data_IF_165873209127
#
_entry.id   IF_165873209127
#
_cell.length_a   1.000
_cell.length_b   1.000
_cell.length_c   1.000
_cell.angle_alpha   90.00
_cell.angle_beta   90.00
_cell.angle_gamma   90.00
#
_symmetry.space_group_name_H-M   'P 1'
#
loop_
_entity.id
_entity.type
_entity.pdbx_description
1 polymer ?
#
# COMPACT_ATOMS: atom_id res chain seq x y z
N UNK A 1 -35.26 16.10 -27.49
CA UNK A 1 -35.26 15.40 -28.99
C UNK A 1 -34.26 15.57 -29.46
N UNK A 2 -32.96 15.12 -30.28
CA UNK A 2 -33.37 13.46 -30.94
C UNK A 2 -32.44 12.33 -30.20
N UNK A 3 -33.39 11.24 -30.88
CA UNK A 3 -33.41 9.64 -29.86
C UNK A 3 -32.17 9.27 -31.17
N UNK A 4 -31.09 8.43 -30.27
CA UNK A 4 -30.58 7.85 -31.27
C UNK A 4 -30.22 5.82 -30.59
N UNK A 5 -30.96 5.14 -31.18
CA UNK A 5 -31.75 3.89 -31.13
C UNK A 5 -30.14 3.06 -31.65
N UNK A 6 -29.31 2.50 -30.95
CA UNK A 6 -28.67 1.15 -31.34
C UNK A 6 -28.42 0.04 -30.76
N UNK A 7 -29.31 -0.95 -31.43
CA UNK A 7 -29.51 -2.21 -31.18
C UNK A 7 -28.50 -2.80 -31.77
N UNK A 8 -27.79 -3.61 -31.09
CA UNK A 8 -26.76 -4.89 -30.86
C UNK A 8 -27.54 -5.98 -30.56
N UNK A 9 -28.08 -7.20 -31.62
CA UNK A 9 -28.27 -8.53 -31.55
C UNK A 9 -27.54 -9.69 -32.03
N UNK A 10 -27.31 -10.84 -31.57
CA UNK A 10 -26.91 -12.06 -32.48
C UNK A 10 -25.57 -12.34 -32.09
N UNK A 11 -25.05 -13.56 -31.56
CA UNK A 11 -25.84 -15.10 -31.49
C UNK A 11 -24.84 -16.02 -30.99
N UNK A 12 -25.04 -17.05 -30.51
CA UNK A 12 -24.42 -18.25 -30.56
C UNK A 12 -23.69 -19.04 -29.24
N UNK A 13 -24.27 -19.73 -28.48
CA UNK A 13 -24.30 -21.01 -28.68
C UNK A 13 -22.77 -21.61 -29.11
N UNK A 14 -22.31 -22.73 -28.16
CA UNK A 14 -22.55 -23.78 -28.20
C UNK A 14 -20.94 -24.62 -27.24
N UNK A 15 -21.88 -25.54 -26.18
CA UNK A 15 -21.07 -26.67 -25.96
C UNK A 15 -19.76 -27.79 -26.23
N UNK A 16 -19.09 -27.87 -25.18
CA UNK A 16 -18.52 -29.61 -25.15
C UNK A 16 -17.95 -29.58 -23.90
N UNK A 17 -18.00 -30.90 -24.02
CA UNK A 17 -17.86 -31.62 -22.57
C UNK A 17 -16.78 -32.85 -22.79
N UNK A 18 -15.43 -33.20 -22.04
CA UNK A 18 -15.13 -33.66 -22.20
C UNK A 18 -13.82 -34.66 -20.75
N UNK A 19 -15.10 -35.45 -20.31
CA UNK A 19 -14.26 -36.57 -19.13
C UNK A 19 -13.48 -37.56 -19.03
N UNK A 20 -12.23 -37.29 -18.82
CA UNK A 20 -11.35 -38.77 -18.86
C UNK A 20 -10.77 -39.02 -17.36
N UNK A 21 -11.47 -39.83 -16.90
CA UNK A 21 -11.27 -40.52 -15.46
C UNK A 21 -10.19 -42.04 -16.27
N UNK A 22 -8.54 -41.88 -15.29
CA UNK A 22 -7.49 -43.43 -15.74
C UNK A 22 -7.73 -43.19 -14.13
N UNK A 23 -8.06 -44.45 -13.68
CA UNK A 23 -7.48 -45.33 -12.61
C UNK A 23 -6.82 -46.13 -13.10
N UNK A 24 -5.10 -46.31 -12.44
CA UNK A 24 -4.54 -47.66 -12.20
C UNK A 24 -4.22 -48.07 -11.20
N UNK A 25 -4.42 -49.48 -11.06
CA UNK A 25 -4.08 -50.52 -9.77
C UNK A 25 -2.73 -51.04 -10.21
N UNK A 26 -1.74 -50.91 -9.81
CA UNK A 26 -1.65 -51.53 -7.78
C UNK A 26 -0.54 -52.67 -7.68
N UNK A 27 0.24 -51.53 -6.73
CA UNK A 27 1.00 -52.79 -6.41
C UNK A 27 1.48 -52.73 -4.80
N UNK A 28 1.73 -53.81 -4.18
CA UNK A 28 1.87 -53.72 -2.57
C UNK A 28 3.25 -53.89 -2.21
N UNK A 29 3.96 -52.93 -1.96
CA UNK A 29 5.06 -53.63 -1.12
C UNK A 29 5.26 -53.52 0.26
N UNK A 30 5.63 -54.56 1.38
CA UNK A 30 5.71 -54.25 2.27
C UNK A 30 6.34 -53.42 2.97
N UNK A 31 6.07 -53.12 4.65
CA UNK A 31 7.18 -52.21 5.23
C UNK A 31 8.41 -52.88 6.06
N UNK A 32 9.63 -52.27 5.78
CA UNK A 32 10.73 -52.24 6.54
C UNK A 32 10.84 -51.57 7.31
N UNK A 33 10.84 -51.52 8.93
CA UNK A 33 11.48 -50.26 10.01
C UNK A 33 12.88 -50.80 9.61
N UNK A 34 13.86 -49.06 9.55
CA UNK A 34 14.66 -49.04 9.74
C UNK A 34 15.35 -47.39 9.80
N UNK A 35 15.40 -46.79 10.96
CA UNK A 35 16.37 -45.63 11.31
C UNK A 35 15.49 -44.28 11.13
N UNK A 36 14.81 -43.64 12.01
CA UNK A 36 15.24 -42.53 12.11
C UNK A 36 16.41 -41.73 11.99
N UNK A 37 16.69 -41.46 11.26
CA UNK A 37 17.62 -40.34 11.57
C UNK A 37 16.83 -39.19 11.91
N UNK A 38 17.21 -38.67 13.21
CA UNK A 38 16.90 -37.69 13.84
C UNK A 38 17.68 -36.12 13.20
N UNK A 39 16.88 -35.55 12.50
CA UNK A 39 17.65 -33.96 11.88
C UNK A 39 17.05 -32.96 12.70
N UNK A 40 18.75 -32.92 12.97
CA UNK A 40 18.93 -31.73 14.07
C UNK A 40 18.17 -30.50 13.93
N UNK A 41 17.46 -29.58 14.55
CA UNK A 41 16.55 -28.70 14.59
C UNK A 41 17.42 -27.98 13.76
N UNK A 42 17.21 -27.47 12.70
CA UNK A 42 17.80 -26.45 12.37
C UNK A 42 18.16 -25.50 13.00
N UNK A 43 18.88 -24.65 13.71
CA UNK A 43 19.45 -23.42 14.33
C UNK A 43 18.38 -22.33 13.61
N UNK A 44 17.88 -21.30 13.78
CA UNK A 44 16.87 -20.45 13.49
C UNK A 44 17.52 -19.55 13.79
N UNK A 45 18.15 -19.20 12.07
CA UNK A 45 19.65 -18.06 12.41
C UNK A 45 18.52 -16.77 12.43
N UNK A 46 18.81 -16.19 13.79
CA UNK A 46 18.05 -14.77 14.25
C UNK A 46 17.97 -14.18 12.91
N UNK A 47 16.76 -13.55 12.79
CA UNK A 47 16.51 -12.29 11.90
C UNK A 47 17.33 -10.84 11.77
N UNK A 48 17.88 -10.64 10.57
CA UNK A 48 18.62 -9.53 10.87
C UNK A 48 18.37 -8.73 11.70
N UNK A 49 19.05 -8.08 12.74
CA UNK A 49 19.00 -7.10 13.72
C UNK A 49 19.42 -5.68 13.45
N UNK A 50 18.67 -5.51 12.47
CA UNK A 50 19.27 -3.90 11.51
C UNK A 50 17.77 -3.37 11.50
N UNK A 51 17.47 -1.84 11.35
CA UNK A 51 16.68 -0.88 10.70
C UNK A 51 15.99 -1.73 9.99
N UNK A 52 14.69 -1.53 10.55
CA UNK A 52 13.62 -2.19 8.94
C UNK A 52 13.84 -0.71 8.35
N UNK A 53 13.67 -1.30 6.90
CA UNK A 53 13.98 -0.53 5.27
C UNK A 53 12.85 -0.90 4.69
N UNK A 54 12.12 0.79 4.34
CA UNK A 54 10.79 0.66 3.54
C UNK A 54 11.38 1.22 1.81
N UNK A 55 11.95 0.42 1.08
CA UNK A 55 12.14 1.16 -0.44
C UNK A 55 11.25 0.86 -1.54
N UNK A 56 11.24 2.35 -1.96
CA UNK A 56 9.79 2.80 -3.07
C UNK A 56 11.05 3.09 -4.06
N UNK A 57 10.33 2.56 -5.17
CA UNK A 57 11.30 2.43 -6.61
C UNK A 57 10.27 2.54 -7.63
N UNK A 58 10.85 3.97 -8.29
CA UNK A 58 9.70 5.03 -9.61
C UNK A 58 10.25 3.15 -10.47
N UNK A 59 9.17 3.98 -11.70
CA UNK A 59 9.09 2.96 -13.04
C UNK A 59 10.54 2.92 -13.47
N UNK A 60 10.74 1.69 -13.98
CA UNK A 60 12.79 1.21 -14.31
C UNK A 60 12.92 0.76 -13.21
N UNK A 61 12.74 0.97 -12.23
CA UNK A 61 13.42 0.40 -10.83
C UNK A 61 14.54 1.08 -9.67
N UNK A 62 14.69 2.25 -10.07
CA UNK A 62 15.16 3.17 -9.42
C UNK A 62 14.63 3.40 -8.21
N UNK A 63 15.78 3.42 -7.17
CA UNK A 63 15.04 3.84 -5.74
C UNK A 63 15.25 5.11 -5.56
N UNK A 64 13.63 5.89 -5.33
CA UNK A 64 13.38 6.82 -5.32
C UNK A 64 13.30 7.50 -3.68
N UNK A 65 12.98 6.82 -2.98
CA UNK A 65 12.99 6.59 -1.77
C UNK A 65 13.06 6.09 -0.78
N UNK A 66 13.44 5.93 0.70
CA UNK A 66 13.88 4.71 1.40
C UNK A 66 13.55 5.57 2.83
N UNK A 67 12.84 4.62 3.05
CA UNK A 67 12.28 4.60 4.65
C UNK A 67 13.15 4.04 5.62
N UNK A 68 13.88 4.24 6.01
CA UNK A 68 14.93 3.26 7.50
C UNK A 68 13.96 3.87 8.87
N UNK A 69 13.87 3.03 9.51
CA UNK A 69 12.51 2.74 10.84
C UNK A 69 13.65 2.07 11.91
N UNK A 70 13.51 3.26 12.79
CA UNK A 70 14.42 2.48 14.46
C UNK A 70 13.16 3.07 15.44
N UNK A 71 12.58 2.18 15.94
CA UNK A 71 11.46 2.45 17.42
C UNK A 71 10.90 3.35 17.20
N UNK A 72 10.89 4.88 17.32
CA UNK A 72 9.94 5.93 17.73
C UNK A 72 10.00 7.02 16.60
N UNK A 73 11.37 6.83 15.56
CA UNK A 73 12.05 7.50 14.38
C UNK A 73 12.33 6.76 13.15
N UNK A 74 12.38 7.43 12.40
CA UNK A 74 12.29 7.05 10.79
C UNK A 74 12.94 8.16 9.94
N UNK A 75 13.86 8.09 9.20
CA UNK A 75 15.01 8.99 8.41
C UNK A 75 14.41 8.23 6.99
N UNK A 76 13.44 9.13 6.18
CA UNK A 76 13.23 9.12 4.86
C UNK A 76 14.50 9.62 3.78
N UNK A 77 15.30 9.26 3.32
CA UNK A 77 16.30 9.21 2.26
C UNK A 77 15.71 9.62 0.55
N UNK A 78 16.00 10.60 0.39
CA UNK A 78 15.25 10.42 -1.28
C UNK A 78 15.90 11.77 -2.25
N UNK A 79 16.37 11.40 -3.19
CA UNK A 79 17.32 12.04 -4.39
C UNK A 79 17.99 13.14 -3.35
N UNK A 80 18.42 14.66 -3.41
CA UNK A 80 18.42 15.34 -2.79
C UNK A 80 18.06 16.02 -1.26
N UNK A 81 16.86 14.97 -0.84
CA UNK A 81 16.54 15.69 0.38
C UNK A 81 16.45 14.48 1.09
N UNK A 82 16.32 14.54 2.73
CA UNK A 82 15.98 14.25 3.55
C UNK A 82 15.14 14.03 4.69
N UNK A 83 14.34 13.86 5.43
CA UNK A 83 13.18 13.88 6.19
C UNK A 83 13.51 13.44 7.18
N UNK A 84 13.41 13.75 8.61
CA UNK A 84 13.60 12.94 10.00
C UNK A 84 11.96 12.89 10.36
N UNK A 85 11.57 11.75 10.58
CA UNK A 85 10.32 11.10 10.91
C UNK A 85 10.25 11.20 12.51
N UNK A 86 9.51 11.57 13.58
CA UNK A 86 9.41 11.87 14.55
C UNK A 86 7.80 11.37 15.39
N UNK A 87 8.23 10.30 16.09
CA UNK A 87 6.41 9.99 16.68
C UNK A 87 6.43 10.12 18.20
N UNK A 88 5.39 11.11 18.14
CA UNK A 88 5.50 11.66 19.60
C UNK A 88 4.95 10.89 20.85
N UNK A 89 4.30 11.76 22.23
CA UNK A 89 3.73 10.36 22.88
C UNK A 89 2.80 10.65 22.57
N UNK A 90 2.11 11.33 22.15
CA UNK A 90 0.57 11.53 21.40
C UNK A 90 0.30 10.46 20.55
N UNK A 91 1.13 9.92 20.03
CA UNK A 91 1.38 9.05 18.60
C UNK A 91 1.30 10.10 17.11
N UNK A 92 1.51 11.31 17.43
CA UNK A 92 1.60 12.00 15.71
C UNK A 92 2.74 11.70 15.62
N UNK A 93 2.76 12.34 14.18
CA UNK A 93 4.03 11.82 13.43
C UNK A 93 4.88 13.79 13.31
N UNK A 94 5.87 14.00 13.07
CA UNK A 94 6.14 14.99 13.11
C UNK A 94 7.24 14.77 12.09
N UNK A 95 7.20 15.71 10.76
CA UNK A 95 8.17 15.43 9.90
C UNK A 95 9.22 16.57 9.67
N UNK A 96 10.65 16.45 9.92
CA UNK A 96 11.60 17.82 9.83
C UNK A 96 12.58 17.69 8.90
N UNK A 97 12.99 18.92 8.32
CA UNK A 97 14.09 19.00 7.80
C UNK A 97 15.65 18.44 8.48
N UNK A 98 16.75 18.79 8.09
CA UNK A 98 17.71 17.92 8.13
C UNK A 98 18.45 18.71 9.58
N UNK A 99 17.93 19.99 9.65
CA UNK A 99 17.99 21.05 10.61
C UNK A 99 16.82 20.98 11.91
N UNK A 100 15.94 20.12 12.08
CA UNK A 100 15.35 19.81 13.22
C UNK A 100 14.27 20.86 12.62
N UNK A 101 13.69 21.48 11.95
CA UNK A 101 12.47 22.15 11.28
C UNK A 101 11.25 21.48 11.33
N UNK A 102 10.04 21.65 11.59
CA UNK A 102 8.89 20.79 11.46
C UNK A 102 8.22 21.45 10.07
N UNK A 103 8.12 20.72 9.17
CA UNK A 103 7.28 20.85 8.00
C UNK A 103 5.98 19.95 7.38
N UNK A 104 5.70 19.12 8.26
CA UNK A 104 4.07 18.48 8.45
C UNK A 104 4.03 17.76 9.71
N UNK A 105 2.84 17.95 9.85
CA UNK A 105 2.34 16.94 11.21
C UNK A 105 1.66 16.39 10.83
N UNK A 106 1.86 14.61 11.62
CA UNK A 106 0.43 13.89 10.91
C UNK A 106 -0.49 13.56 12.66
N UNK A 107 -1.49 14.08 12.79
CA UNK A 107 -2.25 13.48 14.04
C UNK A 107 -3.06 11.81 13.57
N UNK A 108 -2.84 10.86 14.31
CA UNK A 108 -3.20 9.70 14.58
C UNK A 108 -4.83 9.83 14.84
N UNK A 109 -5.65 9.12 14.77
CA UNK A 109 -6.83 9.08 15.27
C UNK A 109 -7.33 7.15 14.87
N UNK A 110 -7.92 7.11 15.59
CA UNK A 110 -8.61 5.51 15.39
C UNK A 110 -9.13 5.38 13.92
N UNK A 111 -9.83 5.90 13.19
CA UNK A 111 -10.29 5.38 11.79
C UNK A 111 -9.81 6.74 11.13
N UNK A 112 -9.39 7.66 11.31
CA UNK A 112 -8.40 8.80 10.72
C UNK A 112 -7.07 9.14 11.11
N UNK A 113 -6.42 9.99 9.93
CA UNK A 113 -5.41 10.45 10.18
C UNK A 113 -5.36 11.94 9.46
N UNK A 114 -4.62 12.99 10.10
CA UNK A 114 -4.99 14.51 9.77
C UNK A 114 -3.51 14.83 9.31
N UNK A 115 -3.43 15.05 8.21
CA UNK A 115 -2.09 16.00 8.00
C UNK A 115 -1.95 17.27 7.25
N UNK A 116 -0.62 17.78 7.76
CA UNK A 116 -1.07 19.57 7.44
C UNK A 116 0.31 20.11 7.81
N UNK A 117 0.59 21.06 7.12
CA UNK A 117 1.72 21.68 7.49
C UNK A 117 1.94 22.47 9.00
N UNK A 118 3.92 22.45 9.51
CA UNK A 118 3.58 22.08 11.05
C UNK A 118 3.55 23.75 11.20
N UNK A 119 3.11 24.78 10.15
CA UNK A 119 2.79 26.30 10.09
C UNK A 119 1.66 26.75 9.84
N UNK A 120 0.96 26.16 9.15
CA UNK A 120 -0.34 25.85 9.01
C UNK A 120 -1.55 24.84 9.24
N UNK A 121 -1.99 24.62 10.29
CA UNK A 121 -2.26 23.66 10.54
C UNK A 121 -4.00 23.31 10.19
N UNK A 122 -4.57 25.33 9.60
CA UNK A 122 -5.60 25.27 9.13
C UNK A 122 -5.99 24.43 8.22
N UNK A 123 -4.76 24.33 6.76
CA UNK A 123 -4.90 23.78 5.70
C UNK A 123 -4.16 22.58 5.70
N UNK A 124 -5.01 21.76 6.38
CA UNK A 124 -5.07 19.96 6.42
C UNK A 124 -5.91 19.19 5.54
N UNK A 125 -5.68 18.03 5.56
CA UNK A 125 -6.45 17.40 4.85
C UNK A 125 -6.41 15.56 5.63
N UNK A 126 -7.48 14.92 5.85
CA UNK A 126 -8.12 13.78 6.12
C UNK A 126 -8.11 12.62 5.82
N UNK A 127 -7.34 12.28 6.19
CA UNK A 127 -7.61 10.79 5.20
C UNK A 127 -8.23 9.93 6.20
N UNK A 128 -9.46 9.52 6.06
CA UNK A 128 -10.80 8.61 6.61
C UNK A 128 -10.92 7.04 6.46
N UNK A 129 -11.02 6.13 7.53
CA UNK A 129 -11.29 4.81 6.80
C UNK A 129 -12.38 4.67 7.23
N UNK A 130 -13.26 4.02 6.57
CA UNK A 130 -14.22 3.75 7.15
C UNK A 130 -14.74 2.36 7.28
N UNK A 131 -15.79 1.17 7.94
CA UNK A 131 -15.79 0.58 8.69
C UNK A 131 -16.16 -0.79 7.13
N UNK A 132 -16.40 -0.24 6.26
CA UNK A 132 -16.34 -1.86 5.03
C UNK A 132 -15.00 -1.73 4.44
N UNK A 133 -13.69 -1.04 5.22
CA UNK A 133 -12.55 -0.97 4.80
C UNK A 133 -12.01 0.02 3.03
N UNK A 134 -13.00 0.79 2.78
CA UNK A 134 -12.61 1.73 2.28
C UNK A 134 -12.43 3.37 2.84
N UNK A 135 -11.54 4.15 1.68
CA UNK A 135 -11.14 5.40 2.76
C UNK A 135 -11.81 6.67 1.55
N UNK A 136 -11.29 7.86 2.35
CA UNK A 136 -12.16 8.92 1.60
C UNK A 136 -10.58 9.99 1.95
N UNK A 137 -10.10 10.29 0.90
CA UNK A 137 -9.27 11.46 1.29
C UNK A 137 -9.58 13.32 1.43
N UNK A 138 -10.15 13.68 2.18
CA UNK A 138 -10.75 14.98 1.72
C UNK A 138 -10.29 16.04 2.50
N UNK A 139 -10.88 17.57 2.67
CA UNK A 139 -10.11 18.80 2.94
C UNK A 139 -10.32 18.70 4.51
N UNK A 140 -9.79 19.79 5.51
CA UNK A 140 -10.35 19.66 6.69
C UNK A 140 -11.80 20.05 6.83
N UNK A 141 -12.71 20.72 5.75
CA UNK A 141 -14.19 21.17 5.37
C UNK A 141 -14.64 19.88 5.30
N UNK A 142 -14.07 18.92 4.70
CA UNK A 142 -15.17 17.52 4.83
C UNK A 142 -15.23 17.52 3.54
N UNK A 143 -14.57 18.67 2.23
CA UNK A 143 -14.84 18.30 0.86
C UNK A 143 -14.03 17.10 0.38
N UNK A 144 -14.40 16.54 -0.51
CA UNK A 144 -13.87 15.15 -1.16
C UNK A 144 -12.68 15.58 -2.02
N UNK A 145 -11.64 14.83 -2.13
CA UNK A 145 -10.83 15.13 -2.89
C UNK A 145 -10.48 13.55 -3.84
N UNK A 146 -10.44 12.30 -3.19
CA UNK A 146 -10.15 11.38 -3.57
C UNK A 146 -11.01 10.08 -2.58
N UNK A 147 -11.83 9.46 -3.60
CA UNK A 147 -12.79 7.64 -2.95
C UNK A 147 -11.84 7.01 -3.08
N UNK A 148 -11.46 5.96 -2.40
CA UNK A 148 -10.55 4.49 -1.92
C UNK A 148 -11.24 3.62 -2.42
N UNK A 149 -11.49 2.97 -3.21
CA UNK A 149 -12.32 1.63 -2.60
C UNK A 149 -11.61 0.19 -2.92
N UNK A 150 -11.59 -0.35 -1.85
CA UNK A 150 -10.70 -1.65 -1.59
C UNK A 150 -11.65 -2.84 -2.52
N UNK A 151 -10.68 -3.64 -3.10
CA UNK A 151 -10.91 -4.62 -4.07
C UNK A 151 -10.08 -5.86 -4.39
N UNK A 152 -10.71 -6.61 -4.70
CA UNK A 152 -9.75 -7.82 -4.64
C UNK A 152 -8.58 -7.93 -5.12
N UNK A 153 -8.14 -7.11 -5.57
CA UNK A 153 -6.71 -6.81 -5.89
C UNK A 153 -5.63 -5.85 -5.22
N UNK A 154 -6.37 -4.74 -4.23
CA UNK A 154 -5.83 -3.99 -3.74
C UNK A 154 -6.61 -2.74 -3.39
N UNK A 155 -6.34 -1.75 -3.74
CA UNK A 155 -7.28 -0.61 -3.88
C UNK A 155 -7.14 0.31 -5.34
N UNK A 156 -8.63 0.50 -5.45
CA UNK A 156 -8.71 1.74 -6.57
C UNK A 156 -9.17 3.48 -5.95
N UNK A 157 -8.53 4.27 -6.57
CA UNK A 157 -8.16 5.80 -6.01
C UNK A 157 -8.86 6.60 -7.26
N UNK A 158 -9.80 7.35 -6.79
CA UNK A 158 -11.13 7.96 -7.64
C UNK A 158 -11.20 9.61 -7.41
N UNK A 159 -11.28 9.95 -8.64
CA UNK A 159 -11.71 11.81 -8.50
C UNK A 159 -13.01 11.25 -7.56
N UNK A 160 -13.74 12.71 -7.55
CA UNK A 160 -14.71 12.90 -6.69
C UNK A 160 -16.19 12.44 -8.12
N UNK A 161 -15.58 12.39 -9.45
CA UNK A 161 -16.84 12.27 -10.10
C UNK A 161 -16.51 10.25 -10.66
N UNK A 162 -16.27 9.91 -9.56
CA UNK A 162 -15.65 8.28 -9.39
C UNK A 162 -14.97 8.28 -11.10
N UNK A 163 -13.99 8.84 -11.63
CA UNK A 163 -12.46 8.48 -12.77
C UNK A 163 -12.00 7.70 -11.82
N UNK A 164 -11.41 6.79 -12.10
CA UNK A 164 -10.25 5.86 -11.96
C UNK A 164 -8.91 6.97 -12.21
N UNK A 165 -8.37 6.78 -11.26
CA UNK A 165 -7.29 7.43 -11.12
C UNK A 165 -5.56 6.73 -11.44
N UNK A 166 -5.74 6.51 -10.10
CA UNK A 166 -4.83 5.19 -9.92
C UNK A 166 -5.22 3.84 -8.90
N UNK A 167 -4.31 2.86 -9.40
CA UNK A 167 -4.68 1.42 -8.64
C UNK A 167 -3.60 0.75 -7.75
N UNK A 168 -3.80 0.54 -6.67
CA UNK A 168 -2.61 -0.02 -5.59
C UNK A 168 -3.08 -1.69 -5.84
N UNK A 169 -2.03 -2.20 -6.50
CA UNK A 169 -2.22 -3.98 -6.72
C UNK A 169 -1.18 -4.20 -5.73
N UNK A 170 -1.93 -5.39 -4.97
CA UNK A 170 -0.53 -6.62 -4.17
C UNK A 170 -0.34 -7.57 -5.32
N UNK A 171 0.89 -7.99 -6.21
CA UNK A 171 1.02 -8.60 -7.01
C UNK A 171 2.75 -9.39 -6.93
N UNK A 172 2.58 -10.47 -7.17
CA UNK A 172 3.86 -11.27 -6.78
C UNK A 172 4.76 -10.58 -5.40
N UNK A 173 3.74 -10.82 -4.44
CA UNK A 173 4.36 -10.34 -2.96
C UNK A 173 5.16 -8.51 -3.06
N UNK A 174 4.59 -7.66 -4.19
CA UNK A 174 5.31 -6.53 -4.36
C UNK A 174 3.86 -5.61 -4.60
N UNK A 175 3.53 -4.35 -3.65
CA UNK A 175 2.89 -3.34 -3.73
C UNK A 175 3.40 -2.30 -5.07
N UNK A 176 2.52 -2.58 -5.80
CA UNK A 176 2.56 -1.61 -7.33
C UNK A 176 1.42 -0.76 -7.05
N UNK A 177 1.78 0.60 -7.43
CA UNK A 177 0.70 2.33 -7.80
C UNK A 177 1.03 1.88 -8.75
N UNK A 178 -0.08 2.22 -9.47
CA UNK A 178 -0.52 2.06 -11.32
C UNK A 178 -1.14 3.61 -11.30
N UNK A 179 -0.88 3.88 -12.44
CA UNK A 179 -1.67 5.19 -13.33
C UNK A 179 -3.07 4.77 -13.47
N UNK A 180 -3.77 5.43 -14.07
CA UNK A 180 -5.28 5.47 -15.16
C UNK A 180 -4.99 4.31 -15.86
N UNK A 181 -3.53 4.86 -16.88
CA UNK A 181 -3.04 3.29 -17.99
C UNK A 181 -2.42 2.65 -17.59
N UNK A 182 -2.62 2.17 -16.55
CA UNK A 182 -2.16 0.69 -16.01
C UNK A 182 -0.87 1.05 -15.91
N UNK A 183 0.25 2.38 -15.91
CA UNK A 183 1.53 1.81 -15.80
C UNK A 183 1.99 2.47 -14.33
N UNK A 184 2.81 1.62 -14.01
CA UNK A 184 3.78 1.07 -12.71
C UNK A 184 4.00 2.78 -12.20
N UNK A 185 3.97 3.23 -11.52
CA UNK A 185 4.50 4.38 -11.14
C UNK A 185 5.19 4.52 -9.80
N UNK A 186 4.78 4.10 -8.96
CA UNK A 186 5.87 3.02 -7.63
C UNK A 186 5.56 1.61 -6.90
N UNK A 187 6.89 1.06 -6.79
CA UNK A 187 6.97 0.11 -6.46
C UNK A 187 7.57 -0.32 -5.03
N UNK A 188 7.17 -1.31 -4.43
CA UNK A 188 7.91 -1.84 -2.98
C UNK A 188 7.61 -3.54 -2.98
N UNK A 189 9.02 -3.75 -2.53
CA UNK A 189 8.63 -5.49 -2.32
C UNK A 189 8.78 -5.53 -1.08
N UNK A 190 9.32 -4.37 -0.03
CA UNK A 190 9.41 -4.78 1.27
C UNK A 190 8.02 -4.86 2.02
N UNK A 191 7.94 -4.78 3.07
CA UNK A 191 7.24 -5.12 4.51
C UNK A 191 6.50 -3.48 4.38
N UNK A 192 5.26 -3.50 3.53
CA UNK A 192 4.43 -1.85 3.87
C UNK A 192 3.49 -2.30 4.13
N UNK A 193 2.47 -1.63 4.95
CA UNK A 193 0.74 -2.07 4.86
C UNK A 193 0.41 -0.95 4.09
N UNK A 194 -0.26 -2.25 2.96
CA UNK A 194 -1.06 -1.35 1.42
C UNK A 194 -1.43 0.03 1.69
N UNK A 195 -2.76 0.00 2.75
CA UNK A 195 -2.55 1.49 2.91
C UNK A 195 -1.96 2.62 3.14
N UNK A 196 -0.17 2.17 3.54
CA UNK A 196 0.37 3.21 3.56
C UNK A 196 1.00 3.31 2.09
N UNK A 197 0.99 3.21 1.35
CA UNK A 197 0.88 3.39 0.11
C UNK A 197 0.43 4.48 -0.64
N UNK A 198 -0.60 4.59 0.04
CA UNK A 198 -1.85 5.61 -1.00
C UNK A 198 -1.13 6.99 -1.12
N UNK A 199 -0.88 7.54 0.52
CA UNK A 199 -0.45 8.84 0.21
C UNK A 199 0.75 9.17 -0.92
N UNK A 200 0.93 8.60 -1.96
CA UNK A 200 1.85 8.65 -2.84
C UNK A 200 0.82 8.83 -4.16
N UNK A 201 0.17 8.90 -4.21
CA UNK A 201 -1.16 8.96 -5.44
C UNK A 201 -1.88 10.43 -5.31
N UNK A 202 -1.39 11.21 -3.81
CA UNK A 202 -2.32 12.28 -3.76
C UNK A 202 -1.82 13.41 -3.90
N UNK A 203 -1.74 13.97 -5.53
CA UNK A 203 -1.09 14.79 -5.90
C UNK A 203 -1.32 16.41 -5.61
N UNK A 204 -1.90 16.38 -4.30
CA UNK A 204 -1.83 17.61 -3.52
C UNK A 204 -1.41 17.69 -2.44
N UNK A 205 -0.77 16.63 -1.93
CA UNK A 205 0.15 16.46 -0.66
C UNK A 205 1.75 16.53 -1.46
N UNK A 206 1.87 17.82 -0.13
CA UNK A 206 3.68 17.81 -0.46
C UNK A 206 4.38 16.38 -0.07
N UNK A 207 5.69 16.78 -0.56
CA UNK A 207 6.64 14.94 -0.08
C UNK A 207 6.42 14.83 1.11
N UNK A 208 6.92 15.74 1.82
CA UNK A 208 6.71 15.78 3.64
C UNK A 208 5.37 15.15 4.03
N UNK A 209 4.50 15.52 3.39
CA UNK A 209 3.17 15.19 3.90
C UNK A 209 2.80 14.23 3.20
N UNK A 210 2.94 13.39 2.19
CA UNK A 210 3.23 12.09 1.38
C UNK A 210 3.50 11.34 2.66
N UNK A 211 5.06 11.69 3.01
CA UNK A 211 5.67 10.68 3.69
C UNK A 211 5.34 10.28 5.16
N UNK A 212 5.41 11.54 5.91
CA UNK A 212 4.72 11.12 7.38
C UNK A 212 3.39 10.88 7.10
N UNK A 213 2.59 10.83 6.03
CA UNK A 213 1.24 10.31 6.13
C UNK A 213 1.34 8.61 6.00
N UNK A 214 1.98 8.34 5.08
CA UNK A 214 2.74 6.73 4.80
C UNK A 214 2.99 6.06 6.07
N UNK A 215 3.97 6.95 7.06
CA UNK A 215 4.82 6.66 8.12
C UNK A 215 3.48 6.31 9.06
N UNK A 216 2.76 6.98 9.25
CA UNK A 216 1.35 6.99 10.24
C UNK A 216 0.90 6.05 10.16
N UNK A 217 0.33 5.81 8.69
CA UNK A 217 -0.30 4.76 8.35
C UNK A 217 0.18 3.58 8.46
N UNK A 218 1.41 3.17 8.28
CA UNK A 218 2.49 2.53 8.62
C UNK A 218 2.45 1.61 9.82
N UNK A 219 2.89 2.64 10.79
CA UNK A 219 2.56 2.39 12.12
C UNK A 219 1.45 1.79 13.05
N UNK A 220 0.66 2.55 12.55
CA UNK A 220 -0.83 1.95 12.98
C UNK A 220 -1.36 0.84 12.82
N UNK A 221 -1.02 0.17 11.99
CA UNK A 221 -0.70 -1.51 11.34
C UNK A 221 -2.19 -1.14 10.20
N UNK A 222 -2.92 -0.17 10.10
CA UNK A 222 -4.01 0.33 9.61
C UNK A 222 -4.47 -0.50 7.92
#
# INVERSE_FOLDING_TARGET
MPSFFRTFAYSGATLALALMVGCSTGDSVDPQPTDEVSEAPAEISPAPSGPERIRLRANGGEEVLVLRIKENEATLEGGAESFDLITNADQSVQVADAAGAALAVVTVGDEQWVVGNADQPEDSYVLRRFSDGNYQFETAAGEAIYGIQERAYGFEITAPDETSLYKLRLKDERLVLRSAENQPVMVTRDALVPAAMLPFAFDVLSPEQQVGLAYAIHQSGS
#
